data_IF_857618946334
#
_entry.id   IF_857618946334
#
_cell.length_a   1.000
_cell.length_b   1.000
_cell.length_c   1.000
_cell.angle_alpha   90.00
_cell.angle_beta   90.00
_cell.angle_gamma   90.00
#
_symmetry.space_group_name_H-M   'P 1'
#
loop_
_entity.id
_entity.type
_entity.pdbx_description
1 polymer ?
#
# COMPACT_ATOMS: atom_id res chain seq x y z
N UNK A 1 19.39 16.55 -0.09
CA UNK A 1 17.98 16.39 0.60
C UNK A 1 18.21 14.74 0.37
N UNK A 2 18.82 14.05 1.31
CA UNK A 2 19.11 12.59 1.22
C UNK A 2 17.79 11.89 1.78
N UNK A 3 17.25 11.29 0.43
CA UNK A 3 15.83 10.52 0.33
C UNK A 3 16.45 9.28 0.99
N UNK A 4 16.36 8.87 1.87
CA UNK A 4 16.46 7.15 2.57
C UNK A 4 15.75 6.58 1.90
N UNK A 5 16.17 5.25 1.63
CA UNK A 5 15.57 4.10 1.29
C UNK A 5 14.07 4.23 1.50
N UNK A 6 13.43 3.76 0.85
CA UNK A 6 11.45 3.22 0.74
C UNK A 6 11.76 2.06 0.60
N UNK A 7 12.23 1.18 2.01
CA UNK A 7 12.20 -0.18 2.12
C UNK A 7 10.80 0.24 3.08
N UNK A 8 9.84 -0.15 2.07
CA UNK A 8 8.62 -0.75 2.18
C UNK A 8 8.37 -1.73 3.09
N UNK A 9 8.31 -2.11 4.76
CA UNK A 9 8.16 -3.18 5.08
C UNK A 9 7.01 -3.29 5.17
N UNK A 10 6.25 -3.32 3.87
CA UNK A 10 4.71 -3.75 4.26
C UNK A 10 4.38 -4.91 4.40
N UNK A 11 3.74 -5.43 5.52
CA UNK A 11 3.14 -6.84 5.53
C UNK A 11 3.80 -7.93 5.50
N UNK A 12 4.43 -8.72 6.63
CA UNK A 12 4.12 -9.50 7.31
C UNK A 12 2.81 -9.61 7.95
N UNK A 13 2.14 -9.46 7.46
CA UNK A 13 0.77 -9.64 8.46
C UNK A 13 0.08 -10.86 8.37
N UNK A 14 0.86 -11.77 8.97
CA UNK A 14 0.09 -12.72 9.59
C UNK A 14 -1.36 -12.72 9.94
N UNK A 15 -2.22 -12.62 8.97
CA UNK A 15 -3.74 -12.53 9.42
C UNK A 15 -4.50 -13.99 10.04
N UNK A 16 -3.36 -14.52 11.33
CA UNK A 16 -3.45 -15.97 11.96
C UNK A 16 -4.38 -15.52 12.97
N UNK A 17 -4.76 -14.68 13.50
CA UNK A 17 -5.49 -14.46 14.76
C UNK A 17 -6.88 -14.41 14.85
N UNK A 18 -7.76 -14.23 13.63
CA UNK A 18 -9.23 -14.18 14.01
C UNK A 18 -10.14 -14.77 13.99
N UNK A 19 -9.45 -16.37 14.37
CA UNK A 19 -9.91 -18.00 14.53
C UNK A 19 -10.77 -18.08 15.49
N UNK A 20 -10.77 -17.21 16.53
CA UNK A 20 -12.37 -17.38 17.41
C UNK A 20 -13.21 -16.87 18.03
N UNK A 21 -13.83 -15.72 17.23
CA UNK A 21 -15.19 -15.04 17.32
C UNK A 21 -15.69 -15.94 16.01
N UNK A 22 -16.92 -16.23 16.05
CA UNK A 22 -17.88 -17.16 14.33
C UNK A 22 -17.59 -16.09 13.20
N UNK A 23 -16.93 -17.36 12.75
CA UNK A 23 -15.79 -16.98 11.43
C UNK A 23 -17.02 -16.56 10.24
N UNK A 24 -17.21 -15.10 10.18
CA UNK A 24 -17.48 -14.02 9.47
C UNK A 24 -16.39 -14.69 7.94
N UNK A 25 -16.57 -15.68 6.83
CA UNK A 25 -15.36 -15.44 5.75
C UNK A 25 -16.17 -14.50 4.85
N UNK A 26 -14.86 -13.58 5.20
CA UNK A 26 -15.60 -12.49 4.44
C UNK A 26 -14.79 -13.26 2.70
N UNK A 27 -16.32 -12.82 2.21
CA UNK A 27 -15.93 -13.25 0.84
C UNK A 27 -14.85 -11.78 -0.05
N UNK A 28 -13.97 -11.95 0.00
CA UNK A 28 -13.29 -10.77 -1.36
C UNK A 28 -13.30 -10.81 -2.94
N UNK A 29 -14.53 -11.64 -3.25
CA UNK A 29 -14.27 -12.19 -4.48
C UNK A 29 -15.09 -11.53 -5.33
N UNK A 30 -16.26 -10.24 -4.52
CA UNK A 30 -17.13 -9.33 -5.31
C UNK A 30 -16.24 -8.46 -5.75
N UNK A 31 -14.97 -8.35 -5.31
CA UNK A 31 -14.46 -6.81 -5.02
C UNK A 31 -13.59 -5.90 -6.88
N UNK A 32 -14.71 -5.70 -7.93
CA UNK A 32 -14.51 -5.68 -8.89
C UNK A 32 -13.59 -3.82 -9.14
N UNK A 33 -12.66 -3.85 -10.08
CA UNK A 33 -10.99 -3.27 -10.19
C UNK A 33 -11.30 -2.25 -10.96
N UNK A 34 -12.14 -1.31 -11.37
CA UNK A 34 -12.55 -0.35 -12.05
C UNK A 34 -13.51 0.71 -11.41
N UNK A 35 -13.51 1.50 -10.47
CA UNK A 35 -13.91 2.81 -9.94
C UNK A 35 -13.61 3.36 -8.96
N UNK A 36 -13.91 5.14 -9.28
CA UNK A 36 -12.91 6.28 -8.75
C UNK A 36 -13.26 6.25 -7.34
N UNK A 37 -12.14 6.45 -6.56
CA UNK A 37 -12.18 6.67 -5.35
C UNK A 37 -12.61 7.85 -4.58
N UNK A 38 -13.98 7.81 -4.48
CA UNK A 38 -14.23 8.56 -3.38
C UNK A 38 -16.43 8.64 -3.56
N UNK A 39 -17.21 8.21 -3.92
CA UNK A 39 -18.27 8.00 -4.35
C UNK A 39 -18.69 6.62 -3.64
N UNK A 40 -18.00 5.98 -4.05
CA UNK A 40 -17.83 4.20 -4.48
C UNK A 40 -18.18 3.56 -3.31
N UNK A 41 -17.18 4.42 -2.24
CA UNK A 41 -17.19 3.58 -0.79
C UNK A 41 -17.92 3.86 0.49
N UNK A 42 -18.51 5.26 0.29
CA UNK A 42 -19.31 5.39 0.94
C UNK A 42 -20.66 4.70 0.13
N UNK A 43 -20.87 4.99 -0.90
CA UNK A 43 -21.69 3.89 -1.27
C UNK A 43 -21.77 2.27 -0.91
N UNK A 44 -20.79 2.13 -0.94
CA UNK A 44 -20.64 0.43 -0.65
C UNK A 44 -20.43 -0.05 0.68
N UNK A 45 -20.52 1.08 2.01
CA UNK A 45 -21.06 0.66 3.00
C UNK A 45 -22.19 1.26 3.05
N UNK A 46 -22.39 2.62 2.63
CA UNK A 46 -24.18 2.93 2.64
C UNK A 46 -25.18 1.38 2.37
N UNK A 47 -24.48 0.64 0.88
CA UNK A 47 -25.63 -0.51 0.58
C UNK A 47 -25.47 -1.90 1.29
N UNK A 48 -24.12 -1.91 1.49
CA UNK A 48 -23.67 -3.19 3.02
C UNK A 48 -24.61 -2.94 4.36
N UNK A 49 -25.25 -2.25 4.53
CA UNK A 49 -26.27 -1.69 5.38
C UNK A 49 -27.29 -1.42 5.05
N UNK A 50 -27.58 -1.90 4.15
CA UNK A 50 -29.13 -1.75 3.02
C UNK A 50 -29.77 -3.15 2.63
N UNK A 51 -28.86 -4.05 2.74
CA UNK A 51 -29.61 -5.99 2.56
C UNK A 51 -30.16 -6.19 3.55
N UNK A 52 -31.53 -6.48 3.43
CA UNK A 52 -32.26 -6.91 4.41
C UNK A 52 -31.99 -8.37 5.27
N UNK A 53 -31.04 -8.99 5.10
CA UNK A 53 -30.39 -10.44 5.78
C UNK A 53 -28.42 -10.21 6.06
N UNK A 54 -27.86 -9.00 6.16
CA UNK A 54 -26.77 -8.61 6.41
C UNK A 54 -26.48 -8.45 7.74
N UNK A 55 -25.95 -9.13 8.47
CA UNK A 55 -25.63 -8.26 10.24
C UNK A 55 -24.97 -6.92 9.62
N UNK A 56 -25.35 -5.65 10.04
CA UNK A 56 -24.57 -4.41 10.39
C UNK A 56 -23.82 -4.64 10.56
N UNK A 57 -22.09 -3.80 10.04
CA UNK A 57 -20.87 -3.99 10.66
C UNK A 57 -20.83 -3.28 11.84
N UNK A 58 -19.84 -3.80 12.64
CA UNK A 58 -19.81 -2.67 14.33
C UNK A 58 -19.13 -1.49 13.87
N UNK A 59 -19.26 -0.61 14.34
CA UNK A 59 -18.27 0.71 13.81
C UNK A 59 -16.79 0.46 13.70
N UNK A 60 -15.93 -0.47 14.58
CA UNK A 60 -14.84 -1.04 14.36
C UNK A 60 -14.40 -1.27 12.93
N UNK A 61 -15.49 -2.21 12.34
CA UNK A 61 -15.55 -3.43 11.18
C UNK A 61 -15.80 -2.23 9.88
N UNK A 62 -16.31 -1.32 9.88
CA UNK A 62 -16.08 -0.22 9.08
C UNK A 62 -15.16 0.74 9.31
N UNK A 63 -14.58 0.99 10.31
CA UNK A 63 -13.24 2.00 10.37
C UNK A 63 -12.13 0.86 9.74
N UNK A 64 -12.06 0.08 9.76
CA UNK A 64 -11.20 -1.57 9.51
C UNK A 64 -11.29 -1.37 7.87
N UNK A 65 -12.48 -2.02 7.72
CA UNK A 65 -13.22 -2.00 5.76
C UNK A 65 -12.47 -0.93 5.35
N UNK A 66 -12.86 0.67 5.63
CA UNK A 66 -12.48 1.71 5.16
C UNK A 66 -10.93 2.06 5.11
N UNK A 67 -10.21 1.27 6.01
CA UNK A 67 -8.69 1.50 6.20
C UNK A 67 -7.92 0.56 4.49
N UNK A 68 -8.99 -0.92 5.43
CA UNK A 68 -8.28 -1.84 4.19
C UNK A 68 -8.26 -1.66 3.07
N UNK A 69 -9.67 -1.23 2.29
CA UNK A 69 -10.21 -1.12 1.17
C UNK A 69 -9.36 0.23 0.39
N UNK A 70 -8.92 1.75 1.24
CA UNK A 70 -7.93 2.92 0.85
C UNK A 70 -6.52 2.03 0.46
N UNK A 71 -6.19 1.18 1.60
CA UNK A 71 -4.49 0.72 0.94
C UNK A 71 -4.45 -0.35 0.01
N UNK A 72 -5.81 -1.02 -0.22
CA UNK A 72 -5.92 -1.67 -1.51
C UNK A 72 -5.69 -0.89 -2.86
N UNK A 73 -6.91 0.05 -2.44
CA UNK A 73 -6.82 1.05 -3.91
C UNK A 73 -5.33 1.40 -4.13
N UNK A 74 -4.81 2.11 -3.42
CA UNK A 74 -3.44 2.68 -3.20
C UNK A 74 -2.12 1.69 -3.89
N UNK A 75 -1.87 0.70 -3.39
CA UNK A 75 -1.31 -0.64 -3.84
C UNK A 75 -1.27 -0.87 -5.17
N UNK A 76 -2.58 -0.93 -5.20
CA UNK A 76 -3.07 -1.69 -7.00
C UNK A 76 -2.65 -0.37 -7.65
N UNK A 77 -2.91 0.49 -7.89
CA UNK A 77 -2.33 1.91 -8.34
C UNK A 77 -0.79 1.97 -8.71
N UNK A 78 -0.59 1.41 -7.78
CA UNK A 78 0.93 1.64 -7.47
C UNK A 78 1.48 0.43 -8.46
N UNK A 79 1.33 -0.24 -8.64
CA UNK A 79 1.74 -1.71 -8.69
C UNK A 79 1.08 -2.25 -10.64
N UNK A 80 -0.06 -1.49 -10.91
CA UNK A 80 -0.27 -1.45 -12.14
C UNK A 80 0.60 -0.56 -12.64
N UNK A 81 1.27 0.69 -12.49
CA UNK A 81 1.88 1.66 -12.81
C UNK A 81 3.23 0.82 -13.24
N UNK A 82 3.58 0.05 -11.98
CA UNK A 82 4.90 -0.59 -11.98
C UNK A 82 4.68 -1.48 -12.88
N UNK A 83 3.45 -2.24 -13.21
CA UNK A 83 3.72 -3.10 -14.32
C UNK A 83 3.88 -2.67 -15.72
N UNK A 84 3.27 -1.54 -15.47
CA UNK A 84 3.64 -0.93 -17.32
C UNK A 84 5.24 -0.31 -17.99
N UNK A 85 5.69 -0.28 -16.20
CA UNK A 85 6.71 0.62 -16.37
C UNK A 85 7.82 -0.98 -16.78
N UNK A 86 7.75 -1.89 -16.22
CA UNK A 86 8.45 -2.96 -15.80
C UNK A 86 8.25 -4.05 -17.30
N UNK A 87 7.16 -3.86 -18.05
CA UNK A 87 6.62 -4.33 -19.10
C UNK A 87 7.79 -2.96 -20.72
N UNK A 88 7.97 -1.95 -20.21
CA UNK A 88 8.67 -1.00 -20.83
C UNK A 88 10.00 -1.42 -20.83
N UNK A 89 10.19 -1.23 -19.63
CA UNK A 89 11.77 -2.03 -19.63
C UNK A 89 12.46 -2.94 -19.82
N UNK A 90 11.52 -4.31 -19.76
CA UNK A 90 11.14 -5.55 -20.48
C UNK A 90 11.95 -5.49 -21.94
N UNK A 91 11.23 -4.61 -22.70
CA UNK A 91 11.55 -4.54 -24.05
C UNK A 91 11.84 -3.28 -24.60
N UNK A 92 12.80 -2.75 -23.61
CA UNK A 92 14.07 -1.95 -24.33
C UNK A 92 15.21 -2.37 -24.86
N UNK A 93 15.63 -2.06 -25.85
CA UNK A 93 16.55 -2.76 -26.76
C UNK A 93 17.56 -2.17 -25.94
N UNK A 94 17.96 -1.48 -25.66
CA UNK A 94 19.48 -0.35 -24.61
C UNK A 94 19.67 -1.60 -23.80
N UNK A 95 19.06 -2.21 -22.75
CA UNK A 95 19.05 -2.94 -22.05
C UNK A 95 19.61 -4.58 -22.41
N UNK A 96 19.40 -4.57 -23.83
CA UNK A 96 19.52 -6.11 -24.23
C UNK A 96 20.47 -6.26 -25.63
N UNK A 97 22.05 -7.09 -25.32
CA UNK A 97 21.80 -8.09 -24.80
C UNK A 97 22.83 -7.69 -24.08
N UNK A 98 22.72 -7.01 -22.71
CA UNK A 98 23.76 -6.65 -21.96
C UNK A 98 24.17 -7.53 -21.08
N UNK A 99 25.49 -8.24 -20.81
CA UNK A 99 26.00 -9.09 -20.09
C UNK A 99 26.35 -9.29 -18.82
N UNK A 100 26.25 -7.81 -18.85
CA UNK A 100 26.61 -6.95 -16.89
C UNK A 100 25.77 -7.94 -16.13
N UNK A 101 26.55 -8.39 -15.05
CA UNK A 101 25.71 -9.62 -13.94
C UNK A 101 24.43 -8.37 -13.48
N UNK A 102 24.92 -7.15 -13.24
CA UNK A 102 23.84 -6.07 -12.71
C UNK A 102 22.56 -6.03 -13.22
N UNK A 103 22.37 -5.69 -14.56
CA UNK A 103 21.86 -5.43 -15.39
C UNK A 103 20.98 -6.72 -15.66
N UNK A 104 21.69 -8.30 -15.61
CA UNK A 104 20.94 -9.22 -15.89
C UNK A 104 20.34 -9.70 -14.37
N UNK A 105 20.98 -9.25 -13.11
CA UNK A 105 20.14 -9.26 -11.87
C UNK A 105 18.92 -8.44 -11.84
N UNK A 106 19.08 -7.19 -12.29
CA UNK A 106 18.13 -6.57 -12.65
C UNK A 106 16.34 -6.70 -13.66
N UNK A 107 17.05 -7.19 -14.81
CA UNK A 107 15.80 -7.92 -15.25
C UNK A 107 15.43 -8.60 -14.69
N UNK A 108 16.33 -9.73 -14.26
CA UNK A 108 15.57 -10.91 -13.85
C UNK A 108 14.22 -10.39 -12.74
N UNK A 109 15.43 -9.48 -11.57
CA UNK A 109 13.79 -9.10 -10.47
C UNK A 109 12.42 -8.17 -10.94
N UNK A 110 12.83 -7.85 -12.06
CA UNK A 110 11.57 -6.48 -12.97
C UNK A 110 10.76 -8.13 -13.66
N UNK A 111 11.56 -9.46 -14.46
CA UNK A 111 10.76 -10.33 -14.56
C UNK A 111 10.09 -11.61 -13.18
N UNK A 112 10.80 -11.12 -12.48
CA UNK A 112 9.96 -11.90 -11.43
C UNK A 112 8.55 -10.79 -10.68
N UNK A 113 8.64 -10.09 -10.73
CA UNK A 113 7.62 -8.93 -10.85
C UNK A 113 6.72 -9.03 -11.69
N UNK A 114 6.71 -9.34 -12.45
CA UNK A 114 5.75 -9.24 -13.72
C UNK A 114 5.02 -10.48 -13.83
N UNK A 115 5.81 -11.80 -13.34
CA UNK A 115 5.39 -13.06 -13.41
C UNK A 115 4.48 -13.24 -12.33
N UNK A 116 4.57 -12.68 -10.67
CA UNK A 116 3.75 -12.45 -9.73
C UNK A 116 2.53 -11.55 -9.93
N UNK A 117 3.00 -10.14 -10.62
CA UNK A 117 1.87 -9.52 -11.00
C UNK A 117 0.56 -10.24 -12.07
N UNK A 118 0.66 -10.89 -12.75
CA UNK A 118 -0.34 -11.66 -13.56
C UNK A 118 -0.72 -12.75 -13.25
N UNK A 119 -0.02 -13.16 -11.41
CA UNK A 119 -0.72 -13.97 -11.17
C UNK A 119 -1.45 -13.98 -9.52
N UNK A 120 -1.04 -12.35 -8.99
CA UNK A 120 -1.71 -12.51 -7.71
C UNK A 120 -3.16 -12.02 -7.46
N UNK A 121 -3.48 -13.07 -6.43
CA UNK A 121 -5.25 -13.03 -6.29
C UNK A 121 -5.40 -12.37 -4.99
N UNK A 122 -4.41 -12.36 -3.64
CA UNK A 122 -5.08 -11.85 -2.37
C UNK A 122 -4.23 -10.66 -2.32
N UNK A 123 -4.93 -9.81 -1.26
CA UNK A 123 -4.38 -8.35 -1.01
C UNK A 123 -3.11 -8.29 -0.38
N UNK A 124 -2.56 -9.60 0.68
CA UNK A 124 -1.14 -9.76 0.96
C UNK A 124 -0.16 -9.95 -0.07
N UNK A 125 -0.51 -10.40 -0.74
CA UNK A 125 0.05 -10.33 -2.58
C UNK A 125 0.36 -9.56 -3.11
N UNK A 126 -0.59 -8.85 -3.42
CA UNK A 126 -0.49 -7.05 -4.43
C UNK A 126 0.21 -6.01 -3.02
N UNK A 127 0.48 -6.26 -1.59
CA UNK A 127 1.51 -5.73 -0.70
C UNK A 127 3.09 -6.02 -0.88
N UNK A 128 3.28 -7.16 -1.27
CA UNK A 128 4.22 -7.76 -1.79
C UNK A 128 4.48 -7.67 -3.21
N UNK A 129 4.01 -7.19 -3.65
CA UNK A 129 4.53 -6.79 -5.26
C UNK A 129 4.70 -5.48 -5.25
N UNK A 130 4.10 -4.39 -4.27
CA UNK A 130 5.06 -3.06 -3.67
C UNK A 130 6.23 -3.04 -3.57
N UNK A 131 6.32 -3.78 -1.90
CA UNK A 131 7.60 -4.35 -1.47
C UNK A 131 8.45 -4.98 -2.81
N UNK A 132 8.47 -5.72 -3.76
CA UNK A 132 9.35 -6.30 -4.43
C UNK A 132 9.82 -5.47 -5.78
N UNK A 133 9.04 -4.20 -6.18
CA UNK A 133 9.60 -3.65 -7.30
C UNK A 133 9.93 -2.36 -6.39
N UNK A 134 9.49 -1.84 -5.33
CA UNK A 134 10.21 -0.87 -4.20
C UNK A 134 11.57 -0.98 -4.26
N UNK A 135 11.67 -2.39 -3.78
CA UNK A 135 13.30 -3.03 -3.23
C UNK A 135 14.34 -3.64 -4.25
N UNK A 136 13.34 -3.21 -5.94
CA UNK A 136 14.01 -3.25 -7.01
C UNK A 136 14.68 -2.16 -7.51
N UNK A 137 14.11 -1.16 -7.41
CA UNK A 137 14.19 0.15 -8.21
C UNK A 137 15.20 1.07 -6.89
N UNK A 138 14.24 1.10 -5.70
CA UNK A 138 14.55 2.83 -5.26
C UNK A 138 16.05 2.82 -4.59
N UNK A 139 16.88 2.17 -4.86
CA UNK A 139 18.09 2.31 -4.21
C UNK A 139 18.85 3.03 -5.59
N UNK A 140 18.65 2.54 -6.66
CA UNK A 140 18.90 3.53 -8.17
C UNK A 140 19.13 4.93 -8.01
N UNK A 141 18.13 5.09 -7.25
CA UNK A 141 18.06 6.97 -7.02
C UNK A 141 18.64 7.28 -6.54
N UNK A 142 19.24 7.09 -5.54
CA UNK A 142 20.32 7.22 -4.17
C UNK A 142 21.41 7.43 -4.23
N UNK A 143 22.24 6.91 -5.20
CA UNK A 143 23.36 6.92 -5.59
C UNK A 143 23.84 8.22 -6.25
N UNK A 144 25.02 8.64 -5.68
CA UNK A 144 25.95 9.59 -6.08
C UNK A 144 25.98 9.50 -7.59
N UNK A 145 25.57 10.41 -8.50
CA UNK A 145 26.17 10.01 -9.56
C UNK A 145 27.61 10.23 -10.23
N UNK A 146 28.52 10.91 -9.13
CA UNK A 146 29.64 10.37 -9.41
C UNK A 146 30.58 9.42 -9.34
N UNK A 147 29.99 8.53 -8.32
CA UNK A 147 30.33 7.18 -7.77
C UNK A 147 29.62 6.19 -8.39
N UNK A 148 28.38 6.35 -8.72
CA UNK A 148 27.71 5.57 -9.87
C UNK A 148 28.55 4.71 -11.11
N UNK A 149 28.54 3.64 -10.90
CA UNK A 149 28.79 2.40 -12.08
C UNK A 149 28.46 3.13 -13.38
N UNK A 150 28.59 3.10 -14.45
CA UNK A 150 27.64 3.02 -15.94
C UNK A 150 26.70 2.18 -16.10
N UNK A 151 26.82 1.41 -15.13
CA UNK A 151 25.71 0.35 -15.38
C UNK A 151 24.50 0.72 -14.32
N UNK A 152 24.43 1.12 -13.44
CA UNK A 152 24.08 1.88 -12.59
C UNK A 152 23.25 3.17 -13.44
N UNK A 153 23.86 3.67 -13.77
CA UNK A 153 23.11 4.99 -14.38
C UNK A 153 22.41 4.71 -15.72
N UNK A 154 23.03 3.23 -16.15
CA UNK A 154 22.04 3.07 -17.40
C UNK A 154 20.75 2.82 -17.17
N UNK A 155 20.70 1.67 -15.78
CA UNK A 155 19.53 1.74 -14.86
C UNK A 155 18.72 2.83 -14.32
N UNK A 156 19.53 3.29 -14.08
CA UNK A 156 18.40 4.76 -13.26
C UNK A 156 17.98 5.84 -14.40
N UNK A 157 18.61 5.48 -15.39
CA UNK A 157 17.99 6.53 -16.45
C UNK A 157 16.88 5.78 -17.38
N UNK A 158 17.10 4.50 -17.20
CA UNK A 158 15.88 3.79 -17.47
C UNK A 158 14.28 3.78 -17.00
N UNK A 159 14.76 3.64 -15.87
CA UNK A 159 13.51 3.67 -14.49
C UNK A 159 13.42 5.32 -14.41
N UNK A 160 13.81 6.35 -14.66
CA UNK A 160 13.58 7.32 -14.88
C UNK A 160 12.75 7.78 -16.55
N UNK A 161 13.01 7.08 -17.13
CA UNK A 161 12.64 7.36 -18.89
C UNK A 161 11.02 6.73 -18.73
N UNK A 162 10.68 5.44 -17.71
CA UNK A 162 9.60 5.16 -18.34
C UNK A 162 8.56 5.70 -16.64
N UNK A 163 9.09 6.78 -15.93
CA UNK A 163 8.43 7.27 -15.02
C UNK A 163 9.00 7.04 -13.46
N UNK A 164 9.49 5.89 -13.26
CA UNK A 164 9.78 4.79 -12.18
C UNK A 164 10.41 5.87 -10.85
N UNK A 165 10.27 7.17 -11.30
CA UNK A 165 11.15 8.36 -9.82
C UNK A 165 9.36 9.17 -9.40
N UNK A 166 8.35 9.17 -10.12
CA UNK A 166 7.24 9.53 -9.97
C UNK A 166 6.12 8.51 -8.72
N UNK A 167 6.53 7.56 -8.93
CA UNK A 167 5.60 6.05 -8.41
C UNK A 167 5.59 6.71 -6.79
N UNK A 168 6.49 6.68 -6.09
CA UNK A 168 6.93 7.19 -4.75
C UNK A 168 6.00 7.91 -4.43
N UNK A 169 6.03 9.39 -4.67
CA UNK A 169 5.32 10.54 -4.85
C UNK A 169 4.33 10.62 -4.95
N UNK A 170 3.83 9.46 -6.04
CA UNK A 170 2.32 9.55 -6.62
C UNK A 170 1.52 8.65 -4.94
N UNK A 171 2.25 7.29 -4.82
CA UNK A 171 2.02 6.76 -3.49
C UNK A 171 2.01 7.81 -2.13
N UNK A 172 2.86 8.39 -2.44
CA UNK A 172 2.91 9.24 -0.70
C UNK A 172 1.82 10.42 -0.85
N UNK A 173 1.43 10.72 -2.28
CA UNK A 173 0.22 11.61 -2.23
C UNK A 173 -1.40 11.07 -2.03
N UNK A 174 -1.67 10.35 -2.85
CA UNK A 174 -2.52 9.36 -2.31
C UNK A 174 -2.82 8.75 -1.27
N UNK A 175 -1.55 8.19 -0.12
CA UNK A 175 -1.33 8.15 1.18
C UNK A 175 -1.91 9.46 2.45
N UNK A 176 -1.80 10.34 1.58
CA UNK A 176 -1.64 11.93 2.58
C UNK A 176 -3.57 12.02 1.98
N UNK A 177 -3.52 12.12 1.13
CA UNK A 177 -5.51 11.80 0.90
C UNK A 177 -6.22 10.89 1.69
N UNK A 178 -5.79 9.95 1.72
CA UNK A 178 -6.51 8.83 2.64
C UNK A 178 -6.31 9.29 4.35
N UNK A 179 -5.10 9.80 4.88
CA UNK A 179 -4.69 10.32 5.98
C UNK A 179 -5.94 10.98 6.39
N UNK A 180 -6.13 12.28 5.71
CA UNK A 180 -7.18 13.25 5.88
C UNK A 180 -8.35 12.97 6.15
N UNK A 181 -8.88 12.08 5.17
CA UNK A 181 -10.31 11.29 5.14
C UNK A 181 -10.29 10.32 6.56
N UNK A 182 -9.13 9.52 6.61
CA UNK A 182 -9.42 8.70 7.91
C UNK A 182 -9.25 9.51 9.10
N UNK A 183 -9.08 10.62 9.16
CA UNK A 183 -9.09 11.19 10.61
C UNK A 183 -11.22 11.37 11.06
N UNK A 184 -11.61 12.13 9.58
CA UNK A 184 -12.65 12.06 9.65
C UNK A 184 -13.70 10.56 10.26
N UNK A 185 -13.14 9.49 9.53
CA UNK A 185 -13.77 8.13 10.10
C UNK A 185 -13.20 8.00 11.31
N UNK A 186 -12.17 8.16 11.76
CA UNK A 186 -11.94 8.47 13.44
C UNK A 186 -12.73 9.17 14.01
N UNK A 187 -13.20 10.16 13.88
CA UNK A 187 -14.24 10.65 14.36
C UNK A 187 -15.54 10.67 14.82
N UNK A 188 -15.56 10.38 13.40
CA UNK A 188 -17.18 9.36 13.25
C UNK A 188 -17.48 8.09 14.17
N UNK A 189 -16.16 7.30 14.37
CA UNK A 189 -15.77 6.17 14.88
C UNK A 189 -15.84 6.35 16.19
N UNK A 190 -15.10 7.08 16.59
CA UNK A 190 -15.48 7.90 18.07
C UNK A 190 -16.51 8.19 18.62
N UNK A 191 -17.74 8.99 17.47
CA UNK A 191 -19.24 9.22 18.13
C UNK A 191 -19.85 8.58 18.26
N UNK A 192 -19.62 6.59 17.44
CA UNK A 192 -20.78 5.77 18.11
C UNK A 192 -20.11 4.86 18.95
N UNK A 193 -19.08 4.97 19.45
CA UNK A 193 -18.83 4.46 21.46
C UNK A 193 -19.41 5.15 22.59
N UNK A 194 -19.76 3.96 22.96
CA UNK A 194 -19.82 4.18 24.61
C UNK A 194 -18.89 4.63 24.89
N UNK A 195 -19.20 4.84 27.02
CA UNK A 195 -17.57 5.32 27.49
C UNK A 195 -17.07 3.51 27.68
N UNK A 196 -17.61 2.74 27.75
CA UNK A 196 -16.83 1.21 27.84
C UNK A 196 -15.98 0.95 26.74
N UNK A 197 -16.49 1.50 25.82
CA UNK A 197 -15.63 0.96 24.62
C UNK A 197 -14.69 2.31 24.25
N UNK A 198 -14.69 3.67 24.47
CA UNK A 198 -13.72 4.60 24.44
C UNK A 198 -12.49 4.56 25.31
N UNK A 199 -12.95 3.70 26.87
CA UNK A 199 -12.11 3.49 27.81
C UNK A 199 -10.90 1.87 27.37
N UNK A 200 -11.40 1.08 26.43
CA UNK A 200 -10.95 -0.01 25.95
C UNK A 200 -9.99 1.00 24.92
N UNK A 201 -10.42 1.61 23.76
CA UNK A 201 -9.88 1.76 22.64
C UNK A 201 -9.23 2.93 22.98
N UNK A 202 -8.40 3.41 24.01
CA UNK A 202 -7.50 4.50 24.80
C UNK A 202 -6.65 4.58 23.92
N UNK A 203 -5.91 3.03 23.78
CA UNK A 203 -4.41 3.30 23.43
C UNK A 203 -4.40 3.55 22.10
N UNK A 204 -5.47 3.14 21.50
CA UNK A 204 -5.58 3.63 19.74
C UNK A 204 -5.23 5.41 19.87
N UNK A 205 -6.37 5.70 20.58
CA UNK A 205 -6.84 6.90 20.54
C UNK A 205 -5.36 8.10 20.95
N UNK A 206 -5.09 7.34 21.96
CA UNK A 206 -3.45 8.15 22.51
C UNK A 206 -2.68 8.09 21.14
N UNK A 207 -2.61 7.02 20.57
CA UNK A 207 -1.66 6.89 19.17
C UNK A 207 -2.27 7.99 18.63
N UNK A 208 -3.42 8.26 17.78
CA UNK A 208 -4.04 9.14 17.04
C UNK A 208 -3.65 10.40 16.96
N UNK A 209 -3.55 10.94 18.61
CA UNK A 209 -3.15 12.23 18.85
C UNK A 209 -1.76 12.68 18.39
N UNK A 210 -0.88 11.40 18.80
CA UNK A 210 0.78 11.66 18.50
C UNK A 210 1.07 11.12 16.91
N UNK A 211 0.15 10.81 16.23
CA UNK A 211 0.08 10.87 14.95
C UNK A 211 -0.30 11.52 13.78
N UNK A 212 -1.39 12.44 14.20
CA UNK A 212 -1.80 13.71 13.89
C UNK A 212 -0.47 14.66 13.33
N UNK A 213 0.37 14.98 14.54
CA UNK A 213 1.27 16.15 14.25
C UNK A 213 2.50 15.96 13.31
N UNK A 214 2.47 14.15 12.96
CA UNK A 214 3.90 14.22 12.10
C UNK A 214 3.76 14.95 11.17
N UNK A 215 4.51 15.53 10.96
CA UNK A 215 4.72 16.48 9.40
C UNK A 215 4.98 15.79 8.09
N UNK A 216 6.62 15.00 8.53
CA UNK A 216 7.40 14.01 7.75
C UNK A 216 6.67 12.94 7.14
N UNK A 217 6.70 12.90 5.79
CA UNK A 217 5.60 11.84 5.02
C UNK A 217 6.29 10.17 5.09
N UNK A 218 7.19 10.39 5.34
CA UNK A 218 7.42 8.85 5.50
C UNK A 218 7.43 8.24 6.76
N UNK A 219 7.96 9.32 7.57
CA UNK A 219 7.50 9.04 9.29
C UNK A 219 6.12 8.63 9.56
N UNK A 220 5.17 9.68 9.04
CA UNK A 220 3.81 9.04 8.79
C UNK A 220 3.17 7.43 8.36
N UNK A 221 3.98 7.59 7.16
CA UNK A 221 3.27 6.28 6.88
C UNK A 221 4.16 5.49 7.51
N UNK A 222 5.27 5.06 8.14
CA UNK A 222 5.95 3.88 9.03
C UNK A 222 5.09 4.29 10.30
N UNK A 223 4.67 5.33 11.00
CA UNK A 223 4.03 5.45 12.25
C UNK A 223 2.37 4.82 12.13
N UNK A 224 1.73 4.84 10.64
CA UNK A 224 0.53 4.33 10.29
C UNK A 224 0.68 2.98 10.82
N UNK A 225 1.63 2.30 10.48
CA UNK A 225 1.36 0.63 10.59
C UNK A 225 0.59 0.63 11.77
N UNK A 226 0.80 0.94 12.97
CA UNK A 226 0.66 1.13 14.97
C UNK A 226 -0.76 0.64 14.44
N UNK A 227 -1.16 1.41 13.40
CA UNK A 227 -3.17 1.06 13.53
C UNK A 227 -3.44 -0.47 13.26
N UNK A 228 -2.73 -1.07 12.27
CA UNK A 228 -3.56 -2.45 12.58
C UNK A 228 -3.05 -3.31 13.65
N UNK A 229 -1.41 -3.16 13.83
CA UNK A 229 -1.13 -3.61 15.67
C UNK A 229 -2.47 -3.85 16.59
N UNK A 230 -2.69 -2.58 16.88
CA UNK A 230 -4.25 -2.38 17.72
C UNK A 230 -5.23 -3.84 17.69
N UNK A 231 -5.16 -4.48 16.93
CA UNK A 231 -6.84 -5.46 16.28
C UNK A 231 -6.02 -6.34 15.94
N UNK A 232 -4.55 -6.70 15.91
CA UNK A 232 -3.76 -7.67 15.76
C UNK A 232 -4.24 -8.51 17.41
N UNK A 233 -4.54 -9.40 17.47
CA UNK A 233 -4.78 -10.47 18.86
C UNK A 233 -3.78 -11.12 19.23
#
# INVERSE_FOLDING_TARGET
MVVKTFSFIFFTLALVGLGQSKSFEWDYSGLNSNEVLSSNIANEIGNANQSESAEQLTPKDQLLYFTLIAFRDISQSYVDRAANISHSILNDDDLKPNDSPLIKEFLKNITEFMERYEKYEEIDELFNLVDLYSNTTSHYFELDAALASPDVLNIERKLKKYGSDDLDREFEKEFLRFVDRFYEQMDEYKGKLSEEELKKEMAMLQWLEEFKPIENTEEKIISFEKFFRFYED
#
